data_IF_474198767075
#
_entry.id   IF_474198767075
#
_cell.length_a   1.000
_cell.length_b   1.000
_cell.length_c   1.000
_cell.angle_alpha   90.00
_cell.angle_beta   90.00
_cell.angle_gamma   90.00
#
_symmetry.space_group_name_H-M   'P 1'
#
loop_
_entity.id
_entity.type
_entity.pdbx_description
1 polymer ?
#
# COMPACT_ATOMS: atom_id res chain seq x y z
N UNK A 1 -8.12 -12.73 -0.34
CA UNK A 1 -6.89 -12.44 -1.72
C UNK A 1 -5.84 -13.05 -1.35
N UNK A 2 -5.40 -13.91 -2.60
CA UNK A 2 -3.81 -13.81 -2.19
C UNK A 2 -2.76 -13.24 -3.56
N UNK A 3 -1.54 -13.08 -2.75
CA UNK A 3 -0.40 -12.40 -3.71
C UNK A 3 0.50 -13.91 -3.15
N UNK A 4 2.04 -13.61 -4.23
CA UNK A 4 3.06 -14.87 -4.25
C UNK A 4 3.25 -15.16 -2.68
N UNK A 5 3.69 -14.22 -1.62
CA UNK A 5 4.03 -14.65 -0.31
C UNK A 5 2.92 -14.65 0.78
N UNK A 6 2.05 -14.14 0.38
CA UNK A 6 1.56 -13.87 1.53
C UNK A 6 -0.42 -13.88 0.90
N UNK A 7 -1.15 -14.05 2.00
CA UNK A 7 -2.97 -14.29 1.81
C UNK A 7 -3.00 -13.35 2.86
N UNK A 8 -5.05 -13.22 2.82
CA UNK A 8 -5.15 -12.29 4.08
C UNK A 8 -6.72 -12.34 3.17
N UNK A 9 -7.50 -13.28 4.30
CA UNK A 9 -8.76 -13.80 4.44
C UNK A 9 -9.83 -13.24 5.55
N UNK A 10 -10.76 -13.13 5.59
CA UNK A 10 -11.84 -13.25 7.11
C UNK A 10 -12.36 -15.11 7.11
N UNK A 11 -11.99 -15.46 8.08
CA UNK A 11 -12.56 -16.17 8.71
C UNK A 11 -14.33 -16.14 8.85
N UNK A 12 -15.12 -17.61 9.02
CA UNK A 12 -16.03 -17.74 9.35
C UNK A 12 -16.89 -17.41 10.50
N UNK A 13 -15.77 -17.52 11.12
CA UNK A 13 -15.82 -17.29 12.75
C UNK A 13 -14.91 -15.45 13.05
N UNK A 14 -15.46 -14.69 11.77
CA UNK A 14 -15.23 -13.31 11.90
C UNK A 14 -13.88 -12.40 12.34
N UNK A 15 -12.81 -13.58 12.23
CA UNK A 15 -11.41 -12.92 12.30
C UNK A 15 -10.67 -12.48 11.45
N UNK A 16 -10.10 -11.71 10.90
CA UNK A 16 -9.75 -10.76 10.07
C UNK A 16 -8.10 -11.39 10.02
N UNK A 17 -6.99 -12.34 9.04
CA UNK A 17 -6.23 -12.86 9.46
C UNK A 17 -5.26 -13.21 7.74
N UNK A 18 -3.81 -13.01 8.60
CA UNK A 18 -2.78 -12.92 7.61
C UNK A 18 -1.87 -14.32 7.59
N UNK A 19 -2.21 -14.85 6.07
CA UNK A 19 -1.16 -15.95 6.08
C UNK A 19 0.59 -15.88 5.36
N UNK A 20 1.35 -16.12 6.00
CA UNK A 20 3.05 -15.60 5.88
C UNK A 20 4.02 -16.13 6.26
N UNK A 21 4.70 -17.15 4.77
CA UNK A 21 5.68 -17.93 5.81
C UNK A 21 5.20 -19.24 6.51
N UNK A 22 4.44 -19.43 6.31
CA UNK A 22 3.49 -20.58 6.82
C UNK A 22 3.26 -20.47 8.30
N UNK A 23 2.97 -19.02 8.59
CA UNK A 23 2.43 -19.09 9.93
C UNK A 23 0.94 -18.19 9.54
N UNK A 24 -0.18 -18.33 10.33
CA UNK A 24 -1.00 -17.90 10.29
C UNK A 24 -1.25 -16.49 11.44
N UNK A 25 -1.65 -15.44 11.09
CA UNK A 25 -1.56 -14.16 12.36
C UNK A 25 -2.68 -13.92 11.83
N UNK A 26 -3.69 -13.77 13.09
CA UNK A 26 -4.60 -13.05 13.27
C UNK A 26 -4.81 -11.93 13.76
N UNK A 27 -5.34 -10.87 13.18
CA UNK A 27 -4.93 -9.41 13.23
C UNK A 27 -6.37 -8.24 13.74
N UNK A 28 -7.17 -9.16 13.76
CA UNK A 28 -8.43 -9.31 14.70
C UNK A 28 -10.18 -9.89 14.40
N UNK A 29 -11.21 -9.45 15.19
CA UNK A 29 -12.30 -9.82 14.98
C UNK A 29 -13.11 -8.54 14.40
N UNK A 30 -13.19 -8.35 13.23
CA UNK A 30 -13.40 -7.55 12.33
C UNK A 30 -13.68 -7.90 10.60
N UNK A 31 -14.69 -6.80 9.78
CA UNK A 31 -14.52 -7.54 8.92
C UNK A 31 -13.84 -6.17 7.60
N UNK A 32 -12.20 -6.07 7.60
CA UNK A 32 -11.75 -4.63 6.96
C UNK A 32 -12.54 -4.12 5.33
N UNK A 33 -11.68 -3.37 4.79
CA UNK A 33 -11.29 -3.04 3.51
C UNK A 33 -10.20 -3.57 3.75
N UNK A 34 -9.77 -4.85 2.14
CA UNK A 34 -8.31 -4.92 2.26
C UNK A 34 -7.85 -5.10 0.86
N UNK A 35 -6.51 -5.25 0.50
CA UNK A 35 -6.35 -5.47 -1.01
C UNK A 35 -4.87 -6.18 -0.79
N UNK A 36 -4.75 -7.16 -1.54
CA UNK A 36 -3.60 -8.34 -1.47
C UNK A 36 -2.80 -8.18 -2.92
N UNK A 37 -1.56 -7.85 -3.09
CA UNK A 37 -0.83 -8.02 -4.25
C UNK A 37 0.77 -8.57 -3.91
N UNK A 38 1.45 -9.27 -4.81
CA UNK A 38 2.68 -10.65 -4.42
C UNK A 38 3.01 -10.22 -2.98
N UNK A 39 3.68 -9.68 -2.11
CA UNK A 39 4.70 -9.81 -1.15
C UNK A 39 3.77 -8.51 0.34
N UNK A 40 2.46 -7.41 -0.04
CA UNK A 40 1.91 -7.04 0.29
C UNK A 40 0.68 -7.23 0.81
N UNK A 41 -0.02 -6.31 2.10
CA UNK A 41 -1.38 -6.65 2.22
C UNK A 41 -1.56 -5.06 2.74
N UNK A 42 -2.70 -4.58 2.11
CA UNK A 42 -3.14 -3.04 2.70
C UNK A 42 -4.22 -3.33 3.46
N UNK A 43 -4.59 -2.90 4.15
CA UNK A 43 -5.78 -2.99 5.09
C UNK A 43 -6.16 -1.56 5.76
N UNK A 44 -7.46 -1.41 6.18
CA UNK A 44 -7.89 -0.67 7.07
C UNK A 44 -8.28 -1.34 8.40
N UNK A 45 -7.81 -0.64 9.68
CA UNK A 45 -7.67 -1.33 10.81
C UNK A 45 -9.38 -1.05 11.96
N UNK A 46 -9.46 -1.79 12.45
CA UNK A 46 -10.78 -1.25 13.39
C UNK A 46 -10.93 -0.26 13.58
N UNK A 47 -10.05 1.18 13.54
CA UNK A 47 -9.98 2.41 13.82
C UNK A 47 -10.26 3.21 12.75
N UNK A 48 -10.47 2.72 11.37
CA UNK A 48 -10.57 3.58 10.35
C UNK A 48 -8.69 3.78 9.74
N UNK A 49 -7.73 2.81 10.19
CA UNK A 49 -6.46 3.53 9.76
C UNK A 49 -5.77 2.78 8.60
N UNK A 50 -5.50 3.71 7.81
CA UNK A 50 -4.64 2.75 6.96
C UNK A 50 -3.39 1.88 7.19
N UNK A 51 -3.27 0.75 7.56
CA UNK A 51 -1.98 -0.51 7.19
C UNK A 51 -1.05 -0.85 6.21
N UNK A 52 -0.20 -1.12 6.39
CA UNK A 52 0.27 -2.31 5.22
C UNK A 52 0.98 -3.30 6.28
N UNK A 53 0.77 -4.70 5.46
CA UNK A 53 1.43 -5.56 6.13
C UNK A 53 2.64 -5.78 5.06
N UNK A 54 3.41 -5.81 5.66
CA UNK A 54 5.05 -6.41 4.70
C UNK A 54 6.09 -6.96 5.34
N UNK A 55 6.67 -8.23 5.00
CA UNK A 55 7.68 -9.15 5.33
C UNK A 55 7.45 -9.52 6.87
N UNK A 56 6.37 -9.25 7.39
CA UNK A 56 5.99 -9.71 8.59
C UNK A 56 5.99 -8.65 9.79
N UNK A 57 5.67 -7.16 9.25
CA UNK A 57 5.98 -6.01 10.11
C UNK A 57 4.38 -5.32 9.40
N UNK A 58 4.01 -4.55 10.43
CA UNK A 58 3.12 -3.26 10.44
C UNK A 58 3.29 -2.40 10.63
N UNK A 59 2.78 -1.65 9.32
CA UNK A 59 3.11 -0.49 9.12
C UNK A 59 2.06 0.65 9.19
N UNK A 60 1.29 1.63 10.17
CA UNK A 60 1.08 2.67 9.65
C UNK A 60 0.77 3.58 8.50
N UNK A 61 0.35 3.48 7.88
CA UNK A 61 0.59 4.57 6.69
C UNK A 61 0.06 5.67 6.59
N UNK A 62 -1.62 5.75 7.47
CA UNK A 62 -2.11 6.81 7.37
C UNK A 62 -3.25 6.72 8.51
N UNK A 63 -3.72 7.94 8.45
CA UNK A 63 -4.87 8.41 9.38
C UNK A 63 -6.76 8.01 9.29
N UNK A 64 -6.43 7.64 7.37
CA UNK A 64 -7.42 7.30 7.07
C UNK A 64 -7.42 5.98 6.05
N UNK A 65 -8.20 5.52 5.38
CA UNK A 65 -8.26 4.37 4.65
C UNK A 65 -8.73 5.34 2.72
N UNK A 66 -7.24 5.40 2.09
CA UNK A 66 -7.88 5.65 0.95
C UNK A 66 -8.79 5.43 -0.42
N UNK A 67 -9.64 5.89 -0.69
CA UNK A 67 -10.57 5.36 -1.88
C UNK A 67 -10.12 4.83 -2.68
N UNK A 68 -8.42 5.50 -3.18
CA UNK A 68 -8.35 4.84 -4.53
C UNK A 68 -6.57 4.89 -3.87
N UNK A 69 -6.07 3.61 -4.15
CA UNK A 69 -4.47 3.34 -4.28
C UNK A 69 -4.26 2.41 -5.43
N UNK A 70 -2.41 2.20 -5.43
CA UNK A 70 -2.10 1.21 -6.19
C UNK A 70 -1.65 0.09 -5.34
N UNK A 71 -1.21 -1.22 -5.52
CA UNK A 71 -0.30 -1.80 -4.72
C UNK A 71 0.69 -2.88 -6.11
N UNK A 72 1.56 -3.06 -5.55
CA UNK A 72 2.57 -3.60 -6.37
C UNK A 72 3.90 -4.37 -6.08
N UNK A 73 4.24 -5.17 -5.95
CA UNK A 73 5.69 -6.47 -5.40
C UNK A 73 5.93 -5.89 -4.07
N UNK A 74 6.23 -4.85 -4.09
CA UNK A 74 6.62 -4.49 -2.22
C UNK A 74 5.99 -3.14 -1.69
N UNK A 75 5.58 -2.78 -2.87
CA UNK A 75 5.18 -0.93 -3.17
C UNK A 75 3.54 -0.98 -2.61
N UNK A 76 3.29 0.40 -2.23
CA UNK A 76 2.02 1.16 -2.23
C UNK A 76 1.85 2.46 -2.90
N UNK A 77 1.10 2.94 -3.39
CA UNK A 77 1.04 4.30 -4.09
C UNK A 77 -0.21 4.78 -4.37
N UNK A 78 -0.64 5.93 -3.09
CA UNK A 78 -1.80 6.58 -2.50
C UNK A 78 -1.60 8.52 -2.73
N UNK A 79 -2.71 9.16 -2.73
CA UNK A 79 -2.47 10.27 -2.58
C UNK A 79 -3.27 10.72 -1.13
N UNK A 80 -2.52 11.40 -0.17
CA UNK A 80 -3.55 11.26 1.28
C UNK A 80 -4.51 12.39 0.95
N UNK A 81 -4.86 12.86 2.32
CA UNK A 81 -6.03 14.04 2.39
C UNK A 81 -5.39 15.43 2.14
N UNK A 82 -3.74 15.70 2.04
CA UNK A 82 -3.23 17.02 1.45
C UNK A 82 -3.23 17.26 0.37
N UNK A 83 -3.55 15.71 -1.01
CA UNK A 83 -3.21 15.79 -1.93
C UNK A 83 -1.71 15.75 -2.56
N UNK A 84 -1.24 14.95 -1.27
CA UNK A 84 0.82 14.76 -1.44
C UNK A 84 0.57 13.63 -2.13
N UNK A 85 1.39 12.80 -3.41
CA UNK A 85 1.56 11.68 -3.41
C UNK A 85 2.43 10.45 -3.21
N UNK A 86 1.87 9.61 -2.00
CA UNK A 86 2.91 9.43 -1.51
C UNK A 86 3.31 7.72 -1.46
N UNK A 87 4.05 7.14 -1.31
CA UNK A 87 4.64 5.87 -1.32
C UNK A 87 5.18 5.17 -0.69
N UNK A 88 4.72 4.08 0.14
CA UNK A 88 5.44 3.09 0.66
C UNK A 88 6.37 1.68 -0.47
N UNK A 89 7.34 1.74 0.14
CA UNK A 89 8.31 0.71 -0.23
C UNK A 89 8.86 0.23 0.28
N UNK A 90 9.36 -1.17 0.72
CA UNK A 90 10.17 -1.96 1.18
C UNK A 90 10.24 -1.84 2.64
N UNK A 91 9.31 -1.06 3.77
CA UNK A 91 9.25 -0.64 4.48
C UNK A 91 9.25 1.11 4.64
N UNK A 92 9.89 1.71 4.08
CA UNK A 92 9.59 3.08 4.56
C UNK A 92 8.49 3.57 3.58
N UNK A 93 8.19 5.30 3.97
CA UNK A 93 7.04 6.07 3.46
C UNK A 93 8.12 6.79 3.18
N UNK A 94 7.48 7.37 1.60
CA UNK A 94 8.01 8.54 1.23
C UNK A 94 6.82 9.80 0.74
N UNK A 95 7.18 10.89 0.88
CA UNK A 95 6.33 12.07 0.30
C UNK A 95 6.94 12.41 -1.19
N UNK A 96 6.50 11.37 -2.28
CA UNK A 96 7.24 11.68 -3.77
C UNK A 96 6.82 13.37 -4.29
N UNK A 97 5.62 13.73 -4.07
CA UNK A 97 5.15 15.13 -4.78
C UNK A 97 3.81 15.18 -3.72
N UNK A 98 4.18 16.74 -3.88
CA UNK A 98 3.36 17.88 -3.28
C UNK A 98 2.63 18.49 -4.06
N UNK A 99 2.63 18.47 -5.29
CA UNK A 99 2.07 19.04 -6.34
C UNK A 99 0.62 18.21 -6.71
N UNK A 100 -0.31 18.49 -7.58
CA UNK A 100 -1.20 17.90 -8.27
C UNK A 100 -0.41 16.98 -9.42
N UNK A 101 -0.65 15.40 -9.22
CA UNK A 101 -0.31 14.18 -10.21
C UNK A 101 -1.47 14.04 -10.92
N UNK A 102 -1.44 14.53 -12.38
CA UNK A 102 -2.47 14.45 -13.08
C UNK A 102 -3.04 12.19 -13.27
N UNK A 103 -1.69 11.78 -13.49
CA UNK A 103 -1.65 10.00 -13.38
C UNK A 103 -0.47 9.61 -13.05
N UNK A 104 -0.29 8.06 -12.72
CA UNK A 104 0.40 7.15 -12.03
C UNK A 104 0.64 6.47 -12.15
N UNK A 105 1.33 5.48 -12.70
CA UNK A 105 1.86 3.61 -13.13
C UNK A 105 2.54 3.68 -11.96
N UNK A 106 2.05 2.35 -11.02
CA UNK A 106 2.92 1.96 -10.61
C UNK A 106 3.10 0.28 -11.00
N UNK A 107 4.48 -0.26 -11.22
CA UNK A 107 4.95 -1.22 -11.94
C UNK A 107 6.20 -2.23 -11.10
N UNK A 108 5.59 -2.89 -9.86
CA UNK A 108 6.60 -3.47 -8.95
C UNK A 108 7.17 -2.16 -8.40
N UNK A 109 8.19 -2.20 -7.55
CA UNK A 109 8.67 -0.86 -7.18
C UNK A 109 9.11 0.60 -7.74
N UNK A 110 8.61 0.03 -8.99
CA UNK A 110 9.50 1.63 -9.43
C UNK A 110 7.74 2.49 -10.06
N UNK A 111 7.41 4.05 -9.52
CA UNK A 111 6.38 5.01 -9.26
C UNK A 111 6.89 5.67 -11.09
N UNK A 112 6.16 5.47 -11.76
CA UNK A 112 6.03 6.58 -13.06
C UNK A 112 4.73 7.51 -12.39
N UNK A 113 5.31 8.84 -12.98
CA UNK A 113 4.02 9.94 -12.00
C UNK A 113 4.22 11.03 -13.63
N UNK A 114 3.28 11.82 -13.51
CA UNK A 114 3.07 12.91 -14.59
C UNK A 114 2.35 14.09 -13.91
N UNK A 115 3.31 15.06 -13.78
CA UNK A 115 2.67 16.56 -13.59
C UNK A 115 2.87 17.42 -14.42
N UNK A 116 1.39 18.04 -14.32
CA UNK A 116 1.27 19.39 -15.42
C UNK A 116 1.38 18.52 -17.12
N UNK A 117 1.58 19.44 -18.18
CA UNK A 117 0.89 19.24 -19.15
C UNK A 117 2.31 18.17 -19.93
N UNK A 118 3.37 18.06 -19.73
CA UNK A 118 4.45 16.62 -20.35
C UNK A 118 5.08 16.43 -19.59
N UNK A 119 5.53 16.31 -18.14
CA UNK A 119 6.40 16.29 -17.50
C UNK A 119 5.98 14.41 -16.85
N UNK A 120 6.79 13.70 -17.38
CA UNK A 120 6.46 12.64 -16.64
C UNK A 120 8.25 12.31 -15.42
N UNK A 121 7.87 11.97 -14.24
CA UNK A 121 8.84 11.97 -13.45
C UNK A 121 9.33 10.15 -12.65
N UNK A 122 10.04 9.53 -12.38
CA UNK A 122 10.01 8.48 -12.05
C UNK A 122 10.77 8.20 -10.91
N UNK A 123 10.07 7.49 -10.04
CA UNK A 123 10.59 7.24 -8.31
C UNK A 123 10.89 6.12 -7.85
N UNK A 124 12.11 5.39 -7.75
CA UNK A 124 12.49 4.28 -6.95
C UNK A 124 13.50 4.64 -6.28
N UNK A 125 13.00 3.62 -5.30
CA UNK A 125 13.93 3.71 -3.86
C UNK A 125 14.83 5.03 -3.23
N UNK A 126 13.47 5.92 -3.08
CA UNK A 126 14.37 7.00 -2.28
C UNK A 126 14.76 8.12 -3.78
N UNK A 127 14.82 7.72 -4.55
CA UNK A 127 15.62 8.62 -6.03
C UNK A 127 14.54 9.11 -7.01
N UNK A 128 15.04 9.81 -7.86
CA UNK A 128 13.95 10.66 -8.54
C UNK A 128 14.96 10.83 -10.27
N UNK A 129 14.18 10.07 -11.05
CA UNK A 129 14.66 10.01 -12.43
C UNK A 129 13.69 10.93 -13.26
N UNK A 130 14.09 11.59 -14.54
CA UNK A 130 13.67 12.21 -15.85
C UNK A 130 13.53 11.78 -16.67
#
# INVERSE_FOLDING_TARGET
>A
MVGDDVAAFVTNDGNFKIFYKGSLITIGYYEPHYNVSDRIVAFEDKNGYFKVFYDGEYTLIDNYYPENFKLSYNSLVYSNKSNILRMFSKGKIYEVANMTVEDYRLDYDVLQYKIGLNAFKIFYDGNYYN
#
